data_IF_521008910415
#
_entry.id   IF_521008910415
#
_cell.length_a   1.000
_cell.length_b   1.000
_cell.length_c   1.000
_cell.angle_alpha   90.00
_cell.angle_beta   90.00
_cell.angle_gamma   90.00
#
_symmetry.space_group_name_H-M   'P 1'
#
loop_
_entity.id
_entity.type
_entity.pdbx_description
1 polymer ?
#
# COMPACT_ATOMS: atom_id res chain seq x y z
N UNK A 1 1.01 27.49 -2.10
CA UNK A 1 1.12 26.03 -2.75
C UNK A 1 2.33 26.54 -3.25
N UNK A 2 2.94 25.22 -2.77
CA UNK A 2 4.80 25.17 -3.48
C UNK A 2 4.94 25.03 -4.74
N UNK A 3 5.08 26.24 -5.18
CA UNK A 3 5.81 25.79 -6.98
C UNK A 3 6.72 25.09 -6.81
N UNK A 4 7.39 24.59 -6.43
CA UNK A 4 8.26 23.89 -6.21
C UNK A 4 8.12 22.33 -6.54
N UNK A 5 7.21 21.73 -5.55
CA UNK A 5 6.49 20.30 -5.62
C UNK A 5 5.92 20.37 -6.61
N UNK A 6 5.21 21.38 -7.69
CA UNK A 6 4.29 20.94 -8.40
C UNK A 6 5.39 20.50 -9.68
N UNK A 7 6.55 21.46 -10.11
CA UNK A 7 7.29 21.57 -10.84
C UNK A 7 8.53 20.22 -10.61
N UNK A 8 8.41 19.68 -9.28
CA UNK A 8 9.16 18.45 -9.14
C UNK A 8 8.10 16.87 -9.45
N UNK A 9 6.94 17.30 -9.46
CA UNK A 9 5.95 16.37 -9.74
C UNK A 9 6.01 16.02 -11.52
N UNK A 10 5.62 17.28 -11.91
CA UNK A 10 5.26 17.57 -13.49
C UNK A 10 6.97 16.33 -13.94
N UNK A 11 7.81 17.02 -13.48
CA UNK A 11 8.78 16.18 -13.95
C UNK A 11 9.05 14.35 -13.59
N UNK A 12 8.91 14.39 -12.16
CA UNK A 12 8.93 13.17 -12.18
C UNK A 12 7.54 12.39 -13.00
N UNK A 13 6.60 12.86 -13.71
CA UNK A 13 5.44 12.32 -14.37
C UNK A 13 6.06 11.90 -15.58
N UNK A 14 6.79 12.91 -15.97
CA UNK A 14 7.94 12.87 -17.24
C UNK A 14 9.22 11.80 -17.32
N UNK A 15 9.96 11.63 -16.50
CA UNK A 15 11.06 10.86 -16.03
C UNK A 15 10.51 9.48 -15.57
N UNK A 16 9.43 9.51 -15.15
CA UNK A 16 9.04 8.02 -14.15
C UNK A 16 7.20 7.79 -14.89
N UNK A 17 7.19 7.32 -16.63
CA UNK A 17 6.02 7.87 -16.36
C UNK A 17 4.95 6.20 -15.95
N UNK A 18 3.63 6.63 -15.63
CA UNK A 18 2.47 5.59 -14.53
C UNK A 18 3.34 4.11 -15.06
N UNK A 19 2.94 4.32 -16.47
CA UNK A 19 2.76 2.54 -16.93
C UNK A 19 4.14 2.07 -16.81
N UNK A 20 5.33 2.49 -16.88
CA UNK A 20 6.98 1.91 -16.47
C UNK A 20 6.97 1.74 -15.34
N UNK A 21 6.44 2.69 -14.49
CA UNK A 21 6.53 2.66 -12.99
C UNK A 21 5.77 1.01 -12.57
N UNK A 22 4.75 1.31 -13.21
CA UNK A 22 3.57 -0.26 -12.74
C UNK A 22 3.94 -1.31 -13.28
N UNK A 23 4.52 -1.65 -14.63
CA UNK A 23 5.45 -2.36 -14.72
C UNK A 23 6.43 -2.99 -14.31
N UNK A 24 7.16 -2.11 -13.75
CA UNK A 24 8.79 -2.31 -12.94
C UNK A 24 8.44 -2.93 -11.28
N UNK A 25 7.39 -2.27 -11.00
CA UNK A 25 6.36 -2.06 -9.78
C UNK A 25 5.90 -3.88 -9.40
N UNK A 26 5.60 -4.19 -11.08
CA UNK A 26 4.82 -5.61 -11.00
C UNK A 26 5.89 -6.53 -11.44
N UNK A 27 6.74 -6.31 -11.67
CA UNK A 27 8.03 -7.14 -12.09
C UNK A 27 8.55 -7.74 -10.30
N UNK A 28 8.77 -6.64 -10.32
CA UNK A 28 8.99 -6.85 -8.47
C UNK A 28 7.95 -7.78 -7.53
N UNK A 29 6.90 -6.90 -7.78
CA UNK A 29 6.10 -8.29 -7.37
C UNK A 29 5.98 -9.83 -7.83
N UNK A 30 6.15 -9.93 -9.26
CA UNK A 30 6.41 -11.51 -9.34
C UNK A 30 7.79 -11.77 -8.72
N UNK A 31 8.61 -11.33 -8.70
CA UNK A 31 9.65 -11.80 -8.03
C UNK A 31 10.01 -12.11 -6.37
N UNK A 32 9.15 -11.02 -6.05
CA UNK A 32 9.34 -11.28 -4.35
C UNK A 32 7.81 -12.34 -4.25
N UNK A 33 6.55 -12.40 -4.81
CA UNK A 33 5.95 -13.49 -4.45
C UNK A 33 6.77 -14.71 -4.84
N UNK A 34 7.22 -15.88 -5.98
CA UNK A 34 8.07 -16.45 -5.99
C UNK A 34 9.23 -16.74 -5.33
N UNK A 35 10.00 -15.87 -4.23
CA UNK A 35 11.21 -16.11 -3.34
C UNK A 35 10.10 -16.30 -2.08
N UNK A 36 8.98 -15.31 -1.67
CA UNK A 36 8.22 -15.18 -0.37
C UNK A 36 6.92 -15.75 -1.31
N UNK A 37 7.05 -17.12 -0.95
CA UNK A 37 6.15 -18.78 -0.89
C UNK A 37 4.72 -18.32 -0.27
N UNK A 38 4.13 -17.35 -0.02
CA UNK A 38 3.27 -16.99 1.02
C UNK A 38 2.27 -17.39 0.30
N UNK A 39 1.75 -18.44 0.67
CA UNK A 39 0.23 -18.98 0.84
C UNK A 39 -0.63 -18.44 0.86
N UNK A 40 -1.44 -17.97 0.01
CA UNK A 40 -2.90 -17.16 0.76
C UNK A 40 -3.65 -17.99 1.40
N UNK A 41 -3.91 -17.64 2.85
CA UNK A 41 -4.53 -18.59 3.98
C UNK A 41 -6.15 -19.23 3.37
N UNK A 42 -6.41 -19.80 4.19
CA UNK A 42 -8.21 -20.13 3.95
C UNK A 42 -8.61 -19.44 4.32
N UNK A 43 -8.00 -18.32 5.77
CA UNK A 43 -9.27 -17.26 6.47
C UNK A 43 -8.97 -15.96 5.17
N UNK A 44 -7.91 -15.93 4.55
CA UNK A 44 -7.89 -14.62 3.49
C UNK A 44 -8.74 -14.85 2.43
N UNK A 45 -8.75 -16.01 1.76
CA UNK A 45 -9.65 -16.60 0.82
C UNK A 45 -11.40 -16.64 1.58
N UNK A 46 -11.30 -16.61 2.66
CA UNK A 46 -12.81 -16.79 3.12
C UNK A 46 -13.27 -15.15 3.39
N UNK A 47 -12.74 -14.66 3.66
CA UNK A 47 -12.64 -12.85 4.03
C UNK A 47 -12.72 -12.23 2.82
N UNK A 48 -12.02 -12.50 1.95
CA UNK A 48 -12.05 -11.72 0.42
C UNK A 48 -13.53 -12.31 -0.22
N UNK A 49 -13.79 -13.24 0.06
CA UNK A 49 -15.19 -13.92 -0.65
C UNK A 49 -16.25 -12.88 0.22
N UNK A 50 -16.60 -13.23 1.46
CA UNK A 50 -17.43 -12.01 1.94
C UNK A 50 -17.29 -10.88 1.84
N UNK A 51 -15.81 -9.86 1.62
CA UNK A 51 -15.80 -8.83 1.24
C UNK A 51 -16.31 -8.34 -0.13
N UNK A 52 -15.83 -9.20 -1.11
CA UNK A 52 -16.61 -9.05 -2.33
C UNK A 52 -17.91 -9.43 -2.89
N UNK A 53 -19.04 -9.94 -1.97
CA UNK A 53 -20.10 -10.18 -1.83
C UNK A 53 -20.85 -9.25 -1.56
N UNK A 54 -20.42 -8.47 -0.46
CA UNK A 54 -20.97 -7.44 0.37
C UNK A 54 -20.08 -5.96 0.04
N UNK A 55 -19.26 -6.02 -0.96
CA UNK A 55 -19.16 -4.33 -1.78
C UNK A 55 -18.59 -4.22 -2.79
N UNK A 56 -18.46 -3.51 -3.58
CA UNK A 56 -18.03 -3.18 -4.98
C UNK A 56 -16.67 -3.02 -5.01
N UNK A 57 -16.27 -3.27 -3.92
CA UNK A 57 -14.55 -2.55 -3.70
C UNK A 57 -13.80 -2.96 -4.47
N UNK A 58 -12.69 -2.29 -5.37
CA UNK A 58 -11.62 -3.08 -5.65
C UNK A 58 -11.05 -3.07 -4.32
N UNK A 59 -10.12 -4.50 -4.50
CA UNK A 59 -9.42 -5.36 -3.04
C UNK A 59 -8.25 -5.39 -3.97
N UNK A 60 -6.90 -5.55 -3.70
CA UNK A 60 -5.95 -5.91 -4.35
C UNK A 60 -5.17 -7.10 -3.16
N UNK A 61 -4.69 -8.20 -3.35
CA UNK A 61 -4.55 -9.01 -2.89
C UNK A 61 -3.33 -9.13 -2.48
N UNK A 62 -2.58 -9.55 -1.54
CA UNK A 62 -1.03 -9.85 -1.15
C UNK A 62 -0.13 -8.78 -1.74
N UNK A 63 -0.60 -7.50 -1.13
CA UNK A 63 -0.21 -6.53 -2.40
C UNK A 63 0.84 -5.51 -1.62
N UNK A 64 2.04 -5.17 -2.27
CA UNK A 64 3.16 -4.99 -1.49
C UNK A 64 3.53 -3.27 -1.49
N UNK A 65 3.84 -2.64 -0.32
CA UNK A 65 3.95 -1.35 -0.09
C UNK A 65 5.24 -1.33 0.51
N UNK A 66 6.04 -0.57 -0.39
CA UNK A 66 7.76 -0.72 0.03
C UNK A 66 7.89 -2.03 -0.06
N UNK A 67 8.35 -2.38 1.55
CA UNK A 67 9.60 -3.35 1.85
C UNK A 67 8.25 -4.59 2.47
N UNK A 68 6.91 -4.35 2.93
CA UNK A 68 5.85 -5.55 3.20
C UNK A 68 4.96 -5.59 2.05
N UNK A 69 4.82 -7.32 2.32
CA UNK A 69 3.40 -7.71 1.88
C UNK A 69 2.20 -7.40 2.81
N UNK A 70 1.21 -6.98 2.23
CA UNK A 70 -0.08 -6.72 2.91
C UNK A 70 -1.17 -7.67 2.10
N UNK A 71 -2.32 -8.46 3.21
CA UNK A 71 -3.23 -9.02 2.91
C UNK A 71 -4.01 -8.80 1.79
N UNK A 72 -4.29 -7.39 2.21
CA UNK A 72 -5.74 -6.55 1.51
C UNK A 72 -5.43 -5.34 1.31
N UNK A 73 -5.22 -4.60 0.25
CA UNK A 73 -5.12 -3.46 0.10
C UNK A 73 -6.59 -2.37 -0.80
N UNK A 74 -7.27 -1.36 -0.10
CA UNK A 74 -8.02 -0.99 -0.97
C UNK A 74 -8.25 0.78 -1.24
N UNK A 75 -7.71 0.99 -2.37
CA UNK A 75 -7.10 2.03 -2.58
C UNK A 75 -8.36 2.95 -2.52
N UNK A 76 -9.68 2.93 -2.76
CA UNK A 76 -10.85 3.65 -3.02
C UNK A 76 -10.93 4.60 -1.11
N UNK A 77 -10.55 3.73 -0.32
CA UNK A 77 -10.92 3.93 0.87
C UNK A 77 -10.30 5.36 1.54
N UNK A 78 -11.17 6.52 1.66
CA UNK A 78 -10.21 7.77 2.43
C UNK A 78 -10.91 7.33 4.16
N UNK A 79 -10.01 7.85 4.97
CA UNK A 79 -10.39 8.37 6.52
C UNK A 79 -9.60 9.49 6.93
N UNK A 80 -10.03 9.93 7.88
CA UNK A 80 -9.67 11.34 8.33
C UNK A 80 -9.12 10.84 9.38
N UNK A 81 -8.27 10.11 9.67
CA UNK A 81 -7.85 10.29 11.64
C UNK A 81 -6.65 10.88 11.32
N UNK A 82 -5.83 11.19 10.70
CA UNK A 82 -5.33 12.12 10.13
C UNK A 82 -6.04 13.26 9.63
N UNK A 83 -5.38 14.46 10.81
CA UNK A 83 -6.41 15.90 10.07
C UNK A 83 -6.44 16.14 8.48
N UNK A 84 -7.97 17.03 8.45
CA UNK A 84 -8.54 17.44 7.21
C UNK A 84 -7.34 17.77 6.11
N UNK A 85 -6.02 18.26 6.28
CA UNK A 85 -5.36 18.57 5.41
C UNK A 85 -4.46 17.56 4.72
N UNK A 86 -4.47 16.41 4.81
CA UNK A 86 -4.48 15.60 3.82
C UNK A 86 -5.02 13.75 3.90
N UNK A 87 -6.01 13.85 2.96
CA UNK A 87 -6.68 12.23 3.17
C UNK A 87 -5.78 10.96 3.27
N UNK A 88 -6.16 9.96 3.62
CA UNK A 88 -5.29 8.41 3.93
C UNK A 88 -5.17 8.29 1.88
N UNK A 89 -4.04 7.52 1.63
CA UNK A 89 -3.72 6.98 0.53
C UNK A 89 -4.83 5.60 0.08
N UNK A 90 -5.40 4.66 1.32
CA UNK A 90 -6.20 3.50 1.60
C UNK A 90 -6.41 3.40 2.42
N UNK A 91 -7.03 2.09 2.42
CA UNK A 91 -6.85 1.15 3.63
C UNK A 91 -6.06 -0.48 3.45
N UNK A 92 -5.28 -0.58 4.43
CA UNK A 92 -4.54 -1.94 4.47
C UNK A 92 -5.42 -2.90 5.33
N UNK A 93 -6.17 -3.98 5.15
CA UNK A 93 -6.56 -4.74 6.13
C UNK A 93 -5.75 -6.51 5.94
N UNK A 94 -5.30 -6.36 7.51
CA UNK A 94 -4.06 -7.81 7.79
C UNK A 94 -4.99 -8.89 8.26
N UNK A 95 -4.62 -10.14 8.24
CA UNK A 95 -5.33 -11.65 8.89
C UNK A 95 -4.41 -11.66 9.91
N UNK A 96 -4.31 -11.42 10.87
CA UNK A 96 -3.75 -11.90 11.58
C UNK A 96 -3.70 -13.62 12.61
N UNK A 97 -3.26 -14.00 11.94
CA UNK A 97 -2.50 -15.59 12.57
C UNK A 97 -1.97 -15.50 13.58
N UNK A 98 -2.39 -16.64 14.69
CA UNK A 98 -1.76 -17.22 15.78
C UNK A 98 -0.38 -17.76 15.44
N UNK A 99 0.93 -16.64 16.24
CA UNK A 99 1.74 -17.38 15.70
C UNK A 99 2.87 -17.49 17.12
N UNK A 100 3.29 -18.60 17.18
CA UNK A 100 3.80 -19.63 18.31
C UNK A 100 5.25 -18.36 18.64
N UNK A 101 5.30 -17.64 18.54
CA UNK A 101 6.45 -16.68 18.82
C UNK A 101 6.11 -14.76 18.82
N UNK A 102 5.08 -14.75 19.68
CA UNK A 102 4.25 -13.59 20.06
C UNK A 102 5.33 -11.93 19.72
N UNK A 103 6.28 -11.75 20.45
CA UNK A 103 6.58 -10.62 20.73
C UNK A 103 7.86 -10.07 19.45
N UNK A 104 8.68 -11.60 18.47
CA UNK A 104 9.25 -11.01 17.40
C UNK A 104 8.07 -10.03 16.24
N UNK A 105 7.02 -11.29 16.58
CA UNK A 105 6.25 -11.20 15.58
C UNK A 105 5.43 -9.03 15.47
N UNK A 106 4.98 -9.35 17.15
CA UNK A 106 4.01 -7.44 17.67
C UNK A 106 5.34 -6.58 17.29
N UNK A 107 6.74 -7.17 17.26
CA UNK A 107 7.90 -5.46 16.72
C UNK A 107 7.93 -5.39 15.35
N UNK A 108 7.88 -6.51 14.40
CA UNK A 108 7.59 -6.55 13.28
C UNK A 108 6.79 -5.66 12.75
N UNK A 109 5.35 -6.07 13.08
CA UNK A 109 3.69 -5.47 12.61
C UNK A 109 3.53 -4.25 13.53
N UNK A 110 4.51 -3.41 14.54
CA UNK A 110 4.72 -1.83 15.15
C UNK A 110 5.63 -1.19 13.77
N UNK A 111 6.69 -2.16 13.12
CA UNK A 111 7.25 -1.08 12.76
C UNK A 111 6.47 -1.47 11.05
N UNK A 112 5.76 -2.02 10.43
CA UNK A 112 4.97 -1.76 9.23
C UNK A 112 4.05 -1.26 9.64
N UNK A 113 3.31 -1.32 10.48
CA UNK A 113 2.30 -0.46 10.96
C UNK A 113 2.85 1.43 11.28
N UNK A 114 3.86 1.40 11.65
CA UNK A 114 4.33 2.36 11.79
C UNK A 114 4.64 3.40 10.47
N UNK A 115 5.48 2.62 9.31
CA UNK A 115 5.75 3.15 8.10
C UNK A 115 4.40 3.30 7.36
N UNK A 116 2.93 2.44 7.17
CA UNK A 116 2.04 2.34 6.60
C UNK A 116 1.66 4.01 7.27
N UNK A 117 1.83 4.15 8.74
CA UNK A 117 1.55 5.51 8.47
C UNK A 117 2.11 6.44 8.52
N UNK A 118 3.15 6.63 8.50
CA UNK A 118 4.06 7.07 7.52
C UNK A 118 3.57 7.82 5.87
N UNK A 119 3.35 6.40 5.52
CA UNK A 119 3.03 6.53 4.21
C UNK A 119 0.92 7.12 4.00
N UNK A 120 0.82 7.49 5.18
CA UNK A 120 -0.79 7.84 5.32
C UNK A 120 -1.59 6.87 4.83
N UNK A 121 -1.18 5.79 5.00
CA UNK A 121 -2.09 4.46 4.73
C UNK A 121 -2.68 3.75 6.14
N UNK A 122 -3.92 3.82 6.13
CA UNK A 122 -4.74 3.13 7.51
C UNK A 122 -4.90 1.63 7.36
N UNK A 123 -3.94 0.89 8.33
CA UNK A 123 -3.73 -0.61 8.63
C UNK A 123 -4.96 -0.89 9.71
N UNK A 124 -5.86 -1.74 9.25
CA UNK A 124 -6.71 -2.39 10.05
C UNK A 124 -6.30 -4.08 10.59
N UNK A 125 -6.16 -4.74 11.46
CA UNK A 125 -5.63 -5.95 11.69
C UNK A 125 -7.20 -6.43 12.14
N UNK A 126 -7.69 -8.07 11.85
CA UNK A 126 -8.66 -8.67 12.20
C UNK A 126 -7.85 -10.16 12.66
N UNK A 127 -8.44 -10.72 13.48
CA UNK A 127 -7.37 -12.03 14.64
C UNK A 127 -8.50 -13.05 13.28
N UNK A 128 -7.94 -14.19 13.14
CA UNK A 128 -8.19 -15.01 12.23
C UNK A 128 -9.12 -16.19 13.22
N UNK A 129 -9.65 -16.01 14.71
CA UNK A 129 -10.99 -16.63 14.94
C UNK A 129 -12.23 -15.15 14.71
N UNK A 130 -11.46 -14.35 14.10
CA UNK A 130 -12.82 -13.22 14.28
C UNK A 130 -12.85 -13.39 12.12
N UNK A 131 -12.63 -13.76 11.75
CA UNK A 131 -12.91 -13.90 10.18
C UNK A 131 -14.07 -14.02 10.27
N UNK A 132 -14.32 -15.97 10.71
CA UNK A 132 -15.64 -16.27 10.97
C UNK A 132 -16.84 -15.96 11.85
N UNK A 133 -16.79 -14.79 12.87
CA UNK A 133 -17.51 -14.01 13.69
C UNK A 133 -18.52 -13.52 13.18
N UNK A 134 -19.83 -13.77 12.38
CA UNK A 134 -20.58 -12.72 11.71
C UNK A 134 -20.65 -11.58 11.75
N UNK A 135 -21.09 -11.36 13.25
CA UNK A 135 -20.99 -9.87 13.88
C UNK A 135 -19.81 -9.03 13.65
N UNK A 136 -18.93 -9.62 13.68
CA UNK A 136 -17.64 -8.49 13.33
C UNK A 136 -17.15 -8.11 11.88
N UNK A 137 -17.51 -9.21 10.89
CA UNK A 137 -17.94 -8.87 9.53
C UNK A 137 -18.78 -8.29 8.96
N UNK A 138 -20.13 -8.42 9.58
CA UNK A 138 -20.95 -7.12 9.31
C UNK A 138 -20.35 -5.87 9.90
N UNK A 139 -20.15 -5.65 10.98
CA UNK A 139 -19.87 -4.38 11.52
C UNK A 139 -18.72 -3.86 10.80
N UNK A 140 -16.97 -4.39 10.41
CA UNK A 140 -16.53 -3.76 9.60
C UNK A 140 -16.96 -3.68 7.97
N UNK A 141 -17.16 -4.37 7.75
CA UNK A 141 -18.33 -4.76 6.00
C UNK A 141 -18.79 -3.04 5.78
N UNK A 142 -19.95 -2.78 7.06
CA UNK A 142 -20.50 -2.01 6.94
C UNK A 142 -19.51 -0.68 7.20
N UNK A 143 -18.56 -0.87 7.81
CA UNK A 143 -17.85 0.52 8.38
C UNK A 143 -16.80 0.79 6.73
N UNK A 144 -16.41 -0.01 6.50
CA UNK A 144 -16.06 0.43 5.14
C UNK A 144 -16.97 0.31 4.07
N UNK A 145 -18.22 0.20 3.83
CA UNK A 145 -18.89 0.52 3.18
C UNK A 145 -19.32 1.96 3.08
N UNK A 146 -19.31 2.25 4.43
CA UNK A 146 -19.74 3.84 5.07
C UNK A 146 -18.89 5.20 4.87
N UNK A 147 -17.40 4.22 4.99
CA UNK A 147 -15.95 5.60 5.09
C UNK A 147 -15.97 6.33 3.05
N UNK A 148 -15.39 7.38 3.15
CA UNK A 148 -15.90 8.42 2.06
C UNK A 148 -14.53 7.62 1.62
N UNK A 149 -14.61 8.12 -0.30
CA UNK A 149 -14.07 7.57 -1.49
C UNK A 149 -13.48 8.47 -2.38
N UNK A 150 -12.37 8.01 -2.46
CA UNK A 150 -11.17 8.66 -3.57
C UNK A 150 -11.93 8.58 -4.72
N UNK A 151 -11.75 9.68 -5.62
CA UNK A 151 -12.61 9.91 -7.14
C UNK A 151 -11.23 9.06 -8.03
N UNK A 152 -11.02 8.84 -8.92
CA UNK A 152 -10.05 8.21 -9.94
C UNK A 152 -9.08 8.48 -9.75
N UNK A 153 -9.14 10.15 -9.93
CA UNK A 153 -7.41 10.79 -10.23
C UNK A 153 -6.89 10.81 -8.46
N UNK A 154 -7.40 10.92 -7.25
CA UNK A 154 -6.44 10.40 -6.87
C UNK A 154 -6.58 9.02 -6.34
N UNK A 155 -6.98 7.89 -7.02
CA UNK A 155 -6.63 6.74 -6.94
C UNK A 155 -5.18 6.61 -7.51
N UNK A 156 -5.39 6.96 -8.62
CA UNK A 156 -4.35 6.75 -9.73
C UNK A 156 -2.97 7.43 -8.97
N UNK A 157 -2.93 8.80 -8.63
CA UNK A 157 -1.79 9.60 -8.13
C UNK A 157 -1.60 8.19 -6.53
N UNK A 158 -2.37 7.75 -5.73
CA UNK A 158 -2.23 7.01 -4.53
C UNK A 158 -1.31 6.36 -4.95
N UNK A 159 -1.81 5.37 -6.11
CA UNK A 159 -1.23 4.09 -6.69
C UNK A 159 0.13 4.49 -6.73
N UNK A 160 0.33 5.13 -7.95
CA UNK A 160 1.54 6.13 -8.17
C UNK A 160 3.04 6.02 -7.02
N UNK A 161 2.04 7.06 -5.96
CA UNK A 161 2.56 7.13 -4.91
C UNK A 161 3.44 5.66 -3.87
N UNK A 162 2.86 4.59 -4.06
CA UNK A 162 3.32 3.52 -3.97
C UNK A 162 3.63 2.81 -4.53
N UNK A 163 4.12 2.51 -5.63
CA UNK A 163 4.85 2.50 -6.37
C UNK A 163 6.03 2.87 -6.62
N UNK A 164 6.21 4.25 -6.76
CA UNK A 164 7.41 4.73 -5.91
C UNK A 164 7.99 4.26 -4.86
N UNK A 165 7.40 4.27 -3.81
CA UNK A 165 7.90 4.01 -2.45
C UNK A 165 8.19 2.52 -3.03
N UNK A 166 7.59 1.62 -2.93
CA UNK A 166 8.00 0.24 -3.51
C UNK A 166 9.21 -0.26 -4.69
N UNK A 167 9.29 0.59 -5.04
CA UNK A 167 10.17 0.50 -6.23
C UNK A 167 11.70 1.08 -5.63
N UNK A 168 11.58 2.36 -4.92
CA UNK A 168 12.71 3.11 -4.38
C UNK A 168 13.39 2.41 -3.01
N UNK A 169 12.67 1.30 -2.31
CA UNK A 169 12.70 0.75 -0.95
C UNK A 169 13.28 -0.89 -1.12
N UNK A 170 12.75 -1.24 -2.58
CA UNK A 170 13.46 -2.20 -3.29
C UNK A 170 14.46 -2.77 -4.15
N UNK A 171 14.56 -1.68 -5.03
CA UNK A 171 15.62 -1.88 -5.86
C UNK A 171 16.59 -1.13 -5.48
N UNK A 172 18.47 -1.72 -5.85
CA UNK A 172 19.31 -1.15 -5.97
C UNK A 172 19.51 0.60 -6.37
N UNK A 173 19.95 1.73 -6.13
CA UNK A 173 19.97 2.88 -7.32
C UNK A 173 20.46 2.45 -8.58
N UNK A 174 21.55 1.98 -8.77
CA UNK A 174 22.09 1.40 -10.19
C UNK A 174 20.85 0.60 -11.10
N UNK A 175 19.92 -0.50 -10.38
CA UNK A 175 18.71 -0.50 -10.91
C UNK A 175 17.73 0.43 -11.12
N UNK A 176 17.68 1.15 -10.50
CA UNK A 176 16.22 2.23 -10.27
C UNK A 176 16.91 3.33 -11.93
N UNK A 177 18.46 3.08 -12.14
CA UNK A 177 18.52 4.02 -13.04
C UNK A 177 18.50 3.50 -14.48
N UNK A 178 19.05 2.19 -14.57
CA UNK A 178 18.51 1.42 -15.71
C UNK A 178 17.54 1.02 -15.82
N UNK A 179 15.92 1.20 -15.11
CA UNK A 179 14.85 0.74 -15.34
C UNK A 179 14.56 2.30 -15.71
N UNK A 180 15.13 3.81 -15.48
CA UNK A 180 14.71 5.03 -15.98
C UNK A 180 15.71 5.72 -15.96
N UNK A 181 16.59 5.78 -17.18
CA UNK A 181 17.77 6.45 -18.24
C UNK A 181 17.71 7.83 -17.53
N UNK A 182 16.50 8.33 -18.12
CA UNK A 182 16.21 9.54 -17.70
C UNK A 182 16.20 10.46 -16.52
N UNK A 183 16.23 9.19 -15.30
CA UNK A 183 16.57 9.47 -13.88
C UNK A 183 17.80 10.34 -13.59
N UNK A 184 17.66 11.64 -13.32
CA UNK A 184 19.38 12.23 -12.95
C UNK A 184 19.41 12.05 -10.97
N UNK A 185 20.91 12.00 -10.80
CA UNK A 185 20.97 12.16 -9.25
C UNK A 185 20.34 12.88 -8.55
N UNK A 186 19.78 13.97 -8.71
CA UNK A 186 19.40 15.40 -7.99
C UNK A 186 17.42 15.21 -7.92
N UNK A 187 17.20 14.60 -8.96
CA UNK A 187 15.55 14.04 -9.13
C UNK A 187 15.37 12.76 -8.27
N UNK A 188 16.74 11.79 -8.04
CA UNK A 188 16.49 10.64 -7.32
C UNK A 188 16.62 10.81 -6.24
N UNK A 189 17.49 11.59 -5.53
CA UNK A 189 17.35 12.17 -4.27
C UNK A 189 16.49 13.28 -3.78
N UNK A 190 15.79 13.90 -4.33
CA UNK A 190 14.46 14.53 -4.53
C UNK A 190 13.60 13.76 -4.08
N UNK A 191 12.94 12.52 -5.00
CA UNK A 191 11.91 11.61 -4.59
C UNK A 191 12.54 10.57 -3.59
N UNK A 192 13.56 10.36 -2.82
CA UNK A 192 14.05 9.75 -1.81
C UNK A 192 13.55 10.53 -0.74
N UNK A 193 13.82 11.68 -0.65
CA UNK A 193 13.52 12.62 0.60
C UNK A 193 11.87 12.75 0.49
N UNK A 194 11.04 13.02 -0.50
CA UNK A 194 9.60 12.62 -0.39
C UNK A 194 9.13 11.57 0.44
N UNK A 195 9.77 10.52 -0.28
CA UNK A 195 9.18 9.31 0.52
C UNK A 195 9.85 8.81 1.68
N UNK A 196 10.74 9.36 2.54
CA UNK A 196 11.48 9.28 3.97
C UNK A 196 10.44 10.59 4.08
N UNK A 197 9.82 11.50 3.83
CA UNK A 197 9.15 12.57 5.04
C UNK A 197 10.42 13.84 5.15
N UNK A 198 11.27 13.61 4.49
CA UNK A 198 12.18 14.70 4.95
C UNK A 198 11.97 16.05 4.21
#
# INVERSE_FOLDING_TARGET
>A
MDFRKIRTREAVELIMPYEKLKSVYDDINSDRSDSYKKTVTTFENQFYSKLRKATKLKVYRSFWIGNYCCDFYIPSLKSSIKAKKNPSMGVVIEIDGSIHNREFKMRNDEKKINEFFNYNIIVTAIDNSDVNKTHINELLIKQLSTLPRHDSRAIKRNMRNIFLITVFKCLEKDEIFEKFPLLNINTYHQILNLIEGR
#
